data_IF_246166390259
#
_entry.id   IF_246166390259
#
_cell.length_a   1.000
_cell.length_b   1.000
_cell.length_c   1.000
_cell.angle_alpha   90.00
_cell.angle_beta   90.00
_cell.angle_gamma   90.00
#
_symmetry.space_group_name_H-M   'P 1'
#
loop_
_entity.id
_entity.type
_entity.pdbx_description
1 polymer ?
#
# COMPACT_ATOMS: atom_id res chain seq x y z
N UNK A 1 -24.21 -4.66 -6.43
CA UNK A 1 -23.48 -4.53 -6.73
C UNK A 1 -23.10 -6.18 -6.78
N UNK A 2 -22.16 -6.92 -7.98
CA UNK A 2 -21.57 -7.87 -8.41
C UNK A 2 -20.10 -7.93 -7.48
N UNK A 3 -19.77 -8.89 -6.85
CA UNK A 3 -18.75 -9.13 -5.96
C UNK A 3 -18.16 -10.02 -6.69
N UNK A 4 -17.05 -9.22 -7.76
CA UNK A 4 -15.82 -10.11 -8.70
C UNK A 4 -14.89 -10.97 -7.40
N UNK A 5 -14.71 -11.76 -8.56
CA UNK A 5 -13.97 -12.85 -7.88
C UNK A 5 -12.46 -12.98 -7.74
N UNK A 6 -12.15 -13.12 -6.53
CA UNK A 6 -10.84 -12.76 -6.15
C UNK A 6 -9.76 -14.04 -6.04
N UNK A 7 -8.69 -13.72 -6.19
CA UNK A 7 -7.78 -14.96 -6.07
C UNK A 7 -6.78 -14.59 -4.91
N UNK A 8 -5.90 -15.10 -4.18
CA UNK A 8 -4.95 -14.99 -2.95
C UNK A 8 -3.33 -15.28 -4.25
N UNK A 9 -2.52 -14.59 -4.59
CA UNK A 9 -1.21 -14.93 -5.03
C UNK A 9 -0.11 -14.23 -4.34
N UNK A 10 0.57 -15.47 -3.58
CA UNK A 10 1.88 -14.63 -2.77
C UNK A 10 1.35 -14.31 -1.72
N UNK A 11 0.02 -14.41 -0.90
CA UNK A 11 -0.77 -13.75 0.12
C UNK A 11 -1.20 -12.43 -0.59
N UNK A 12 -1.83 -11.96 -1.73
CA UNK A 12 -2.12 -11.01 -1.74
C UNK A 12 -3.14 -11.41 -2.61
N UNK A 13 -4.23 -10.39 -2.31
CA UNK A 13 -5.89 -10.37 -2.66
C UNK A 13 -5.65 -9.82 -4.52
N UNK A 14 -6.04 -10.40 -5.40
CA UNK A 14 -6.18 -9.91 -6.25
C UNK A 14 -7.28 -10.57 -7.31
N UNK A 15 -7.47 -9.48 -8.44
CA UNK A 15 -9.00 -10.08 -9.18
C UNK A 15 -8.53 -11.73 -9.82
N UNK A 16 -9.64 -12.88 -9.82
CA UNK A 16 -9.22 -13.91 -10.47
C UNK A 16 -8.85 -14.07 -11.62
N UNK A 17 -9.53 -13.26 -12.25
CA UNK A 17 -9.33 -13.49 -14.05
C UNK A 17 -8.29 -12.07 -14.49
N UNK A 18 -6.83 -12.58 -15.08
CA UNK A 18 -6.11 -11.50 -15.64
C UNK A 18 -6.54 -10.73 -16.46
N UNK A 19 -6.02 -9.38 -16.40
CA UNK A 19 -6.50 -8.20 -17.33
C UNK A 19 -7.79 -7.34 -16.94
N UNK A 20 -8.67 -7.98 -15.84
CA UNK A 20 -9.72 -7.72 -15.98
C UNK A 20 -9.95 -6.36 -15.02
N UNK A 21 -10.52 -5.48 -15.39
CA UNK A 21 -10.70 -3.94 -14.44
C UNK A 21 -12.25 -3.53 -14.32
N UNK A 22 -12.16 -2.64 -12.77
CA UNK A 22 -10.74 -2.23 -12.26
C UNK A 22 -10.47 -3.16 -11.94
N UNK A 23 -8.50 -3.04 -11.58
CA UNK A 23 -7.90 -4.25 -10.67
C UNK A 23 -7.99 -3.54 -9.42
N UNK A 24 -8.51 -4.68 -8.56
CA UNK A 24 -8.48 -4.80 -6.85
C UNK A 24 -6.90 -5.21 -6.49
N UNK A 25 -6.52 -5.09 -5.51
CA UNK A 25 -5.37 -5.50 -4.60
C UNK A 25 -5.65 -5.42 -3.37
N UNK A 26 -5.76 -6.09 -2.52
CA UNK A 26 -6.70 -6.55 -1.16
C UNK A 26 -7.95 -5.82 -1.31
N UNK A 27 -8.86 -5.49 -2.04
CA UNK A 27 -10.00 -4.79 -1.64
C UNK A 27 -9.70 -3.11 -2.37
N UNK A 28 -8.51 -2.49 -2.65
CA UNK A 28 -8.27 -1.64 -2.70
C UNK A 28 -8.35 -1.58 -4.81
N UNK A 29 -9.05 -0.17 -5.33
CA UNK A 29 -8.88 -0.14 -6.53
C UNK A 29 -7.92 0.95 -7.25
N UNK A 30 -7.28 1.39 -6.23
CA UNK A 30 -5.98 2.72 -6.56
C UNK A 30 -4.72 2.55 -5.60
N UNK A 31 -3.52 2.89 -6.23
CA UNK A 31 -2.91 2.47 -5.29
C UNK A 31 -2.23 3.42 -4.19
N UNK A 32 -2.92 4.98 -4.42
CA UNK A 32 -3.24 5.60 -3.04
C UNK A 32 -3.96 4.97 -1.77
N UNK A 33 -4.86 4.35 -2.03
CA UNK A 33 -5.78 3.36 -1.27
C UNK A 33 -5.21 2.46 -0.56
N UNK A 34 -4.57 2.08 -1.46
CA UNK A 34 -3.47 0.49 -1.37
C UNK A 34 -2.75 1.27 -0.26
N UNK A 35 -1.89 2.15 -0.60
CA UNK A 35 -0.49 2.68 -0.06
C UNK A 35 -1.36 3.22 1.60
N UNK A 36 -2.54 4.18 1.53
CA UNK A 36 -3.21 4.75 2.86
C UNK A 36 -3.10 3.47 4.09
N UNK A 37 -3.51 2.31 3.36
CA UNK A 37 -4.36 1.01 4.20
C UNK A 37 -2.88 0.62 4.61
N UNK A 38 -2.13 0.41 3.98
CA UNK A 38 -0.67 -0.22 4.53
C UNK A 38 0.10 1.05 5.17
N UNK A 39 -0.32 1.93 4.97
CA UNK A 39 0.67 3.24 6.03
C UNK A 39 -0.47 3.21 7.22
N UNK A 40 -1.38 2.48 7.59
CA UNK A 40 -2.57 2.56 8.87
C UNK A 40 -1.95 1.10 9.61
N UNK A 41 -1.90 -0.07 8.35
CA UNK A 41 -1.61 -1.36 9.41
C UNK A 41 -0.64 -1.20 9.83
N UNK A 42 0.82 -0.71 9.18
CA UNK A 42 1.94 -0.67 10.08
C UNK A 42 2.49 0.53 10.63
N UNK A 43 2.09 1.50 10.88
CA UNK A 43 2.36 2.52 11.75
C UNK A 43 3.47 3.67 11.90
N UNK A 44 4.25 3.20 12.83
CA UNK A 44 5.03 3.52 13.46
C UNK A 44 6.45 3.00 13.06
N UNK A 45 6.18 1.58 12.19
CA UNK A 45 7.18 0.78 11.84
C UNK A 45 8.00 1.49 11.17
N UNK A 46 9.26 1.13 10.76
CA UNK A 46 9.90 2.05 9.67
C UNK A 46 9.49 1.56 8.33
N UNK A 47 9.18 2.55 7.24
CA UNK A 47 8.52 2.18 5.89
C UNK A 47 9.91 1.93 5.19
N UNK A 48 11.27 2.98 5.39
CA UNK A 48 12.33 2.80 4.44
C UNK A 48 13.17 3.99 4.92
N UNK A 49 14.26 4.18 4.57
CA UNK A 49 15.62 4.74 5.40
C UNK A 49 15.99 5.38 4.14
N UNK A 50 16.31 7.03 4.53
CA UNK A 50 16.81 7.95 3.14
C UNK A 50 17.87 8.19 3.79
N UNK A 51 18.38 9.33 2.86
CA UNK A 51 19.69 9.74 3.56
C UNK A 51 19.44 11.29 3.76
N UNK A 52 19.49 12.09 5.29
CA UNK A 52 19.59 13.60 4.95
C UNK A 52 20.86 13.93 5.79
N UNK A 53 21.39 15.04 4.93
CA UNK A 53 22.34 15.71 5.20
C UNK A 53 23.40 14.59 5.16
N UNK A 54 23.35 13.51 4.74
CA UNK A 54 24.08 12.32 4.51
C UNK A 54 24.49 11.45 5.32
N UNK A 55 23.30 11.73 6.56
CA UNK A 55 23.26 10.99 7.74
C UNK A 55 21.96 9.77 7.41
N UNK A 56 21.73 8.61 7.08
CA UNK A 56 21.44 8.16 7.53
C UNK A 56 19.55 7.96 8.35
N UNK A 57 18.61 8.53 8.38
CA UNK A 57 17.40 8.43 8.81
C UNK A 57 16.68 7.14 8.76
N UNK A 58 15.80 6.81 9.50
CA UNK A 58 14.84 5.79 9.31
C UNK A 58 13.25 6.60 9.51
N UNK A 59 11.82 6.17 8.33
CA UNK A 59 10.85 7.41 8.52
C UNK A 59 10.19 5.91 8.88
N UNK A 60 9.03 6.04 9.69
CA UNK A 60 8.05 5.43 9.78
C UNK A 60 6.81 5.74 8.63
N UNK A 61 6.00 4.25 8.42
CA UNK A 61 4.76 4.29 7.25
C UNK A 61 4.21 5.76 8.46
N UNK A 62 3.68 6.49 9.13
CA UNK A 62 2.71 7.12 9.74
C UNK A 62 3.88 8.46 8.92
N UNK A 63 5.08 8.48 9.55
CA UNK A 63 5.57 9.56 8.60
C UNK A 63 5.71 9.88 6.75
N UNK A 64 5.69 8.54 6.61
CA UNK A 64 5.51 8.65 5.01
C UNK A 64 4.22 9.26 4.63
N UNK A 65 3.11 8.94 5.38
CA UNK A 65 1.42 9.07 4.81
C UNK A 65 1.27 10.22 5.11
N UNK A 66 2.05 11.31 6.44
CA UNK A 66 1.51 12.52 6.57
C UNK A 66 2.68 13.68 5.71
N UNK A 67 3.60 13.04 5.07
CA UNK A 67 3.99 14.04 4.33
C UNK A 67 3.61 13.46 2.83
N UNK A 68 3.12 12.16 2.05
CA UNK A 68 2.17 12.34 0.98
C UNK A 68 0.85 12.81 0.88
N UNK A 69 0.51 13.47 2.43
CA UNK A 69 -0.48 14.47 1.51
C UNK A 69 -0.68 16.14 1.90
N UNK A 70 0.62 16.33 2.31
CA UNK A 70 0.82 17.85 2.05
C UNK A 70 1.07 18.22 0.15
#
# INVERSE_FOLDING_TARGET
>A
MNARAETTVKGVRVNAEPGQRPVRIDGHQTVPALLRARCRENGDATAHREKDLGIWQAYSWTDYLTHARL
#
